data_IF_551402869337
#
_entry.id   IF_551402869337
#
_cell.length_a   1.000
_cell.length_b   1.000
_cell.length_c   1.000
_cell.angle_alpha   90.00
_cell.angle_beta   90.00
_cell.angle_gamma   90.00
#
_symmetry.space_group_name_H-M   'P 1'
#
loop_
_entity.id
_entity.type
_entity.pdbx_description
1 polymer ?
#
# COMPACT_ATOMS: atom_id res chain seq x y z
N UNK A 1 79.14 -16.97 28.59
CA UNK A 1 78.19 -17.81 29.15
C UNK A 1 76.61 -18.18 28.31
N UNK A 2 76.77 -19.30 27.90
CA UNK A 2 75.04 -19.30 26.97
C UNK A 2 73.79 -20.27 28.34
N UNK A 3 72.68 -19.25 28.33
CA UNK A 3 71.80 -19.84 28.51
C UNK A 3 70.49 -19.31 27.43
N UNK A 4 70.32 -20.68 26.98
CA UNK A 4 69.43 -20.72 25.99
C UNK A 4 67.64 -21.01 26.99
N UNK A 5 66.62 -20.30 26.55
CA UNK A 5 65.32 -20.23 27.13
C UNK A 5 64.45 -20.95 26.16
N UNK A 6 63.64 -21.91 26.29
CA UNK A 6 62.36 -22.21 25.16
C UNK A 6 61.86 -21.78 25.68
N UNK A 7 60.92 -20.91 25.36
CA UNK A 7 59.40 -21.10 26.14
C UNK A 7 58.61 -21.64 24.95
N UNK A 8 58.10 -22.56 25.39
CA UNK A 8 56.65 -23.66 23.96
C UNK A 8 55.43 -22.56 24.58
N UNK A 9 55.05 -21.85 23.35
CA UNK A 9 54.08 -20.96 23.81
C UNK A 9 52.61 -22.22 22.86
N UNK A 10 51.75 -22.87 24.25
CA UNK A 10 50.69 -23.25 23.43
C UNK A 10 49.29 -22.74 23.06
N UNK A 11 49.14 -22.83 21.73
CA UNK A 11 47.97 -22.43 21.10
C UNK A 11 46.98 -22.76 21.30
N UNK A 12 45.99 -22.54 22.29
CA UNK A 12 44.12 -23.03 22.46
C UNK A 12 43.82 -22.66 21.82
N UNK A 13 43.55 -23.83 20.40
CA UNK A 13 42.31 -23.41 19.68
C UNK A 13 41.33 -23.00 19.39
N UNK A 14 39.93 -22.00 20.70
CA UNK A 14 38.99 -22.21 20.91
C UNK A 14 38.22 -21.74 19.69
N UNK A 15 37.62 -23.30 19.08
CA UNK A 15 36.67 -23.63 18.91
C UNK A 15 35.54 -23.14 19.19
N UNK A 16 34.90 -22.03 18.59
CA UNK A 16 33.45 -21.25 19.18
C UNK A 16 32.20 -22.21 18.05
N UNK A 17 32.03 -23.18 18.54
CA UNK A 17 30.29 -23.58 17.73
C UNK A 17 29.42 -22.90 18.01
N UNK A 18 29.43 -21.88 16.90
CA UNK A 18 28.42 -21.29 16.27
C UNK A 18 27.13 -22.48 16.47
N UNK A 19 25.93 -22.31 16.88
CA UNK A 19 25.08 -23.32 17.09
C UNK A 19 24.01 -22.34 16.35
N UNK A 20 24.01 -22.58 15.24
CA UNK A 20 22.71 -22.06 14.49
C UNK A 20 21.58 -22.55 14.78
N UNK A 21 21.00 -21.73 15.74
CA UNK A 21 19.74 -21.72 16.28
C UNK A 21 18.65 -21.74 14.75
N UNK A 22 18.47 -23.00 14.12
CA UNK A 22 17.17 -22.53 12.82
C UNK A 22 16.21 -22.37 13.77
N UNK A 23 15.55 -21.19 13.99
CA UNK A 23 14.33 -20.97 14.20
C UNK A 23 13.64 -21.47 13.52
N UNK A 24 12.73 -22.64 13.64
CA UNK A 24 11.75 -23.56 12.52
C UNK A 24 10.79 -22.13 12.52
N UNK A 25 10.68 -21.77 11.20
CA UNK A 25 9.65 -21.08 10.31
C UNK A 25 8.38 -21.29 10.88
N UNK A 26 7.46 -21.53 11.76
CA UNK A 26 6.12 -21.88 12.23
C UNK A 26 5.73 -22.08 10.66
N UNK A 27 5.39 -23.06 9.84
CA UNK A 27 4.74 -23.29 8.20
C UNK A 27 3.75 -22.42 8.35
N UNK A 28 3.43 -21.39 7.73
CA UNK A 28 2.92 -20.19 7.39
C UNK A 28 1.13 -20.81 7.11
N UNK A 29 0.10 -20.54 7.69
CA UNK A 29 -1.18 -21.21 7.50
C UNK A 29 -1.55 -21.16 5.87
N UNK A 30 -1.60 -22.06 5.12
CA UNK A 30 -2.15 -22.24 3.56
C UNK A 30 -3.59 -21.28 3.89
N UNK A 31 -3.82 -20.72 2.90
CA UNK A 31 -4.87 -20.41 2.95
C UNK A 31 -6.17 -21.44 2.12
N UNK A 32 -7.11 -21.37 2.81
CA UNK A 32 -7.86 -22.54 2.17
C UNK A 32 -8.84 -21.61 1.56
N UNK A 33 -9.16 -22.15 0.41
CA UNK A 33 -10.22 -21.39 -0.62
C UNK A 33 -11.04 -20.90 -0.27
N UNK A 34 -11.65 -21.71 0.97
CA UNK A 34 -13.22 -21.70 1.46
C UNK A 34 -13.03 -19.96 2.47
N UNK A 35 -11.61 -19.68 2.46
CA UNK A 35 -11.59 -18.50 3.42
C UNK A 35 -10.92 -17.36 2.92
N UNK A 36 -11.09 -17.30 1.41
CA UNK A 36 -9.98 -16.26 0.06
C UNK A 36 -11.65 -15.08 -0.17
N UNK A 37 -10.92 -14.13 0.18
CA UNK A 37 -12.12 -13.38 -0.49
C UNK A 37 -11.30 -12.41 -1.55
N UNK A 38 -11.97 -11.83 -2.79
CA UNK A 38 -11.39 -11.33 -4.17
C UNK A 38 -12.32 -9.82 -3.76
N UNK A 39 -11.42 -9.56 -3.37
CA UNK A 39 -11.67 -7.49 -3.22
C UNK A 39 -11.39 -6.69 -4.14
N UNK A 40 -12.25 -5.94 -4.80
CA UNK A 40 -11.48 -4.75 -6.17
C UNK A 40 -13.21 -4.33 -6.06
N UNK A 41 -12.44 -3.17 -7.11
CA UNK A 41 -13.86 -1.71 -7.00
C UNK A 41 -14.87 -2.69 -8.56
N UNK A 42 -15.98 -2.78 -8.23
CA UNK A 42 -16.87 -3.30 -9.04
C UNK A 42 -16.83 -1.77 -10.13
N UNK A 43 -17.14 -0.81 -9.89
CA UNK A 43 -16.92 0.51 -10.37
C UNK A 43 -16.00 1.29 -10.51
N UNK A 44 -15.20 2.10 -10.98
CA UNK A 44 -14.36 3.00 -10.80
C UNK A 44 -15.25 4.69 -10.17
N UNK A 45 -14.47 4.95 -9.38
CA UNK A 45 -14.51 6.29 -8.57
C UNK A 45 -14.54 7.29 -9.47
N UNK A 46 -15.31 7.88 -9.95
CA UNK A 46 -15.34 9.49 -11.10
C UNK A 46 -14.52 10.12 -10.23
N UNK A 47 -13.49 10.99 -10.61
CA UNK A 47 -12.50 11.83 -10.36
C UNK A 47 -13.31 13.25 -10.18
N UNK A 48 -12.44 14.17 -9.72
CA UNK A 48 -13.10 15.54 -9.80
C UNK A 48 -12.56 16.20 -11.41
N UNK A 49 -13.12 16.90 -11.66
CA UNK A 49 -12.81 17.80 -13.11
C UNK A 49 -11.64 18.75 -12.57
N UNK A 50 -10.28 18.65 -12.95
CA UNK A 50 -9.27 19.39 -13.70
C UNK A 50 -9.56 20.53 -14.37
N UNK A 51 -9.18 21.83 -14.61
CA UNK A 51 -8.92 22.39 -15.89
C UNK A 51 -8.52 22.71 -16.66
N UNK A 52 -7.02 21.79 -16.30
CA UNK A 52 -6.21 21.01 -17.33
C UNK A 52 -6.18 19.80 -16.79
N UNK A 53 -6.81 18.82 -17.37
CA UNK A 53 -6.38 17.25 -16.90
C UNK A 53 -5.18 16.55 -17.03
N UNK A 54 -4.71 16.45 -15.57
CA UNK A 54 -3.23 15.66 -15.92
C UNK A 54 -2.99 14.20 -16.45
N UNK A 55 -2.30 13.96 -16.67
CA UNK A 55 -1.85 12.47 -17.08
C UNK A 55 -0.73 12.38 -15.56
N UNK A 56 -1.57 11.12 -14.84
CA UNK A 56 -0.27 10.53 -13.66
C UNK A 56 -0.14 8.88 -14.36
N UNK A 57 1.17 8.85 -14.13
CA UNK A 57 1.69 7.42 -14.05
C UNK A 57 1.99 6.79 -12.11
N UNK A 58 1.39 5.71 -12.02
CA UNK A 58 1.87 4.98 -10.87
C UNK A 58 3.44 4.44 -10.86
N UNK A 59 4.06 5.12 -10.26
CA UNK A 59 5.62 3.76 -10.19
C UNK A 59 5.25 3.25 -9.04
N UNK A 60 4.81 3.36 -8.01
CA UNK A 60 4.55 2.08 -6.73
C UNK A 60 3.88 1.87 -6.13
N UNK A 61 3.53 1.46 -5.33
CA UNK A 61 2.42 1.13 -4.14
C UNK A 61 3.34 0.14 -3.21
N UNK A 62 3.77 0.82 -2.13
CA UNK A 62 4.52 0.37 -0.64
C UNK A 62 4.07 0.01 0.02
N UNK A 63 4.07 -1.03 0.44
CA UNK A 63 3.22 -1.18 1.81
C UNK A 63 4.01 -0.90 3.24
N UNK A 64 3.06 -0.34 4.08
CA UNK A 64 3.77 0.32 5.34
C UNK A 64 3.41 0.00 6.33
N UNK A 65 1.76 -0.69 6.33
CA UNK A 65 1.21 -1.68 7.15
C UNK A 65 1.65 -2.52 8.31
N UNK A 66 2.77 -2.54 8.22
CA UNK A 66 3.67 -3.54 9.36
C UNK A 66 2.98 -4.93 9.03
N UNK A 67 1.86 -5.40 8.04
CA UNK A 67 1.45 -6.54 8.08
C UNK A 67 1.30 -7.06 6.36
N UNK A 68 2.56 -7.53 6.11
CA UNK A 68 2.86 -7.35 4.94
C UNK A 68 1.77 -9.04 4.14
N UNK A 69 1.28 -9.67 4.93
CA UNK A 69 0.37 -10.57 4.55
C UNK A 69 -0.99 -10.49 4.44
N UNK A 70 -1.53 -11.15 2.94
CA UNK A 70 -2.75 -10.90 3.05
C UNK A 70 -3.66 -11.84 3.39
N UNK A 71 -3.56 -11.61 4.63
CA UNK A 71 -4.36 -12.10 5.89
C UNK A 71 -5.34 -11.31 6.88
N UNK A 72 -6.40 -11.59 6.57
CA UNK A 72 -7.42 -10.43 7.63
C UNK A 72 -7.54 -11.14 9.44
N UNK A 73 -7.04 -11.44 10.18
CA UNK A 73 -7.54 -11.50 11.22
C UNK A 73 -8.75 -11.03 12.05
N UNK A 74 -9.86 -11.72 12.10
CA UNK A 74 -11.02 -11.62 12.94
C UNK A 74 -11.03 -12.16 14.42
N UNK A 75 -11.53 -12.08 15.16
CA UNK A 75 -11.36 -12.16 16.59
C UNK A 75 -12.79 -13.49 16.71
N UNK A 76 -13.45 -13.36 15.93
CA UNK A 76 -14.80 -14.69 15.74
C UNK A 76 -14.86 -15.63 14.85
N UNK A 77 -13.83 -15.16 13.91
CA UNK A 77 -13.76 -16.32 12.42
C UNK A 77 -12.53 -16.86 12.31
N UNK A 78 -11.02 -16.45 13.21
CA UNK A 78 -9.95 -16.84 12.38
C UNK A 78 -9.39 -15.80 11.07
N UNK A 79 -8.58 -16.47 10.75
CA UNK A 79 -8.28 -15.66 9.48
C UNK A 79 -8.92 -15.66 8.49
N UNK A 80 -9.14 -14.50 7.57
CA UNK A 80 -9.90 -14.42 5.99
C UNK A 80 -8.51 -14.00 5.20
N UNK A 81 -8.43 -14.77 3.88
CA UNK A 81 -7.24 -14.11 3.08
C UNK A 81 -7.97 -13.44 2.25
N UNK A 82 -7.05 -12.58 1.30
CA UNK A 82 -7.29 -12.00 0.41
C UNK A 82 -6.36 -12.82 -0.69
N UNK A 83 -7.67 -12.75 -2.15
CA UNK A 83 -6.84 -13.52 -3.25
C UNK A 83 -5.63 -12.58 -3.77
N UNK A 84 -4.90 -11.42 -3.51
CA UNK A 84 -4.24 -10.76 -3.78
C UNK A 84 -3.55 -9.20 -2.87
N UNK A 85 -2.20 -9.42 -3.07
CA UNK A 85 -1.73 -8.74 -1.71
C UNK A 85 -2.45 -7.42 -2.05
N UNK A 86 -2.83 -6.75 -1.12
CA UNK A 86 -3.10 -4.93 -0.60
C UNK A 86 -2.79 -4.30 -1.80
N UNK A 87 -1.05 -4.13 -1.61
CA UNK A 87 -0.79 -2.92 -2.68
C UNK A 87 -1.15 -3.25 -4.39
N UNK A 88 -1.15 -4.90 -4.63
CA UNK A 88 -1.75 -4.76 -5.78
C UNK A 88 -3.23 -4.47 -6.07
N UNK A 89 -4.02 -4.40 -5.18
CA UNK A 89 -5.34 -4.04 -5.05
C UNK A 89 -5.82 -2.32 -5.39
N UNK A 90 -4.64 -2.10 -4.45
CA UNK A 90 -4.53 -0.33 -4.65
C UNK A 90 -4.38 -0.09 -5.25
N UNK A 91 -3.13 -0.33 -5.89
CA UNK A 91 -2.87 0.02 -7.64
C UNK A 91 -3.22 -0.07 -8.68
N UNK A 92 -4.04 -1.39 -8.77
CA UNK A 92 -5.72 -1.46 -9.92
C UNK A 92 -6.31 -0.31 -9.60
N UNK A 93 -6.89 -0.49 -8.23
CA UNK A 93 -8.32 0.48 -8.13
C UNK A 93 -7.80 2.10 -8.59
N UNK A 94 -6.78 2.19 -8.25
CA UNK A 94 -6.12 3.47 -8.64
C UNK A 94 -5.86 4.02 -10.38
N UNK A 95 -5.03 2.93 -11.03
CA UNK A 95 -5.41 2.46 -12.61
C UNK A 95 -6.82 2.67 -12.79
N UNK A 96 -7.61 1.95 -12.41
CA UNK A 96 -8.41 1.72 -13.01
C UNK A 96 -9.82 3.18 -12.65
N UNK A 97 -9.34 3.72 -11.83
CA UNK A 97 -10.09 5.06 -11.43
C UNK A 97 -9.83 6.23 -12.52
N UNK A 98 -8.55 6.18 -12.16
CA UNK A 98 -7.37 7.21 -13.18
C UNK A 98 -7.64 6.66 -14.79
N UNK A 99 -7.93 5.68 -15.27
CA UNK A 99 -8.43 5.25 -16.83
C UNK A 99 -9.71 5.80 -17.28
N UNK A 100 -10.57 5.55 -16.09
CA UNK A 100 -12.24 6.13 -16.65
C UNK A 100 -12.16 7.45 -16.55
N UNK A 101 -11.61 8.03 -15.82
CA UNK A 101 -11.70 9.48 -15.84
C UNK A 101 -10.68 10.41 -16.89
N UNK A 102 -9.86 9.50 -17.97
CA UNK A 102 -9.34 9.59 -18.49
C UNK A 102 -7.56 10.06 -18.18
N UNK A 103 -7.63 10.21 -17.02
CA UNK A 103 -6.27 10.80 -16.30
C UNK A 103 -4.96 10.16 -16.89
N UNK A 104 -4.75 8.61 -15.92
CA UNK A 104 -3.56 7.84 -16.80
C UNK A 104 -2.95 7.81 -17.92
N UNK A 105 -1.59 7.94 -17.50
CA UNK A 105 -0.73 7.88 -18.97
C UNK A 105 -0.60 6.96 -19.16
N UNK A 106 -0.14 6.74 -20.61
CA UNK A 106 0.28 5.77 -21.33
C UNK A 106 1.54 4.55 -20.40
N UNK A 107 2.43 5.74 -20.48
CA UNK A 107 3.68 5.65 -20.24
C UNK A 107 4.25 6.31 -18.82
N UNK A 108 5.54 6.36 -18.36
CA UNK A 108 6.74 7.59 -17.33
C UNK A 108 6.70 8.88 -18.28
N UNK A 109 6.98 8.28 -19.45
CA UNK A 109 7.56 9.21 -19.94
C UNK A 109 6.19 10.47 -20.33
N UNK A 110 5.14 10.01 -20.93
CA UNK A 110 4.13 10.45 -21.34
C UNK A 110 3.11 10.81 -19.98
N UNK A 111 3.94 11.00 -18.86
CA UNK A 111 3.38 11.58 -17.79
C UNK A 111 3.13 12.80 -17.30
N UNK A 112 2.74 13.42 -16.81
CA UNK A 112 2.71 15.24 -16.50
C UNK A 112 3.01 15.24 -14.84
N UNK A 113 2.56 13.89 -13.80
CA UNK A 113 2.69 13.65 -12.62
C UNK A 113 2.98 12.41 -12.26
N UNK A 114 4.17 11.59 -11.92
CA UNK A 114 4.22 10.63 -10.82
C UNK A 114 3.71 10.37 -9.92
N UNK A 115 3.09 9.57 -9.20
CA UNK A 115 2.75 8.84 -7.93
C UNK A 115 2.94 8.11 -7.17
N UNK A 116 3.68 8.07 -6.34
CA UNK A 116 4.02 6.78 -5.26
C UNK A 116 3.30 6.55 -4.16
N UNK A 117 2.70 5.42 -3.82
CA UNK A 117 1.66 5.07 -2.94
C UNK A 117 2.07 4.74 -1.79
N UNK A 118 2.20 5.10 -0.77
CA UNK A 118 2.35 4.28 0.87
C UNK A 118 1.12 3.94 1.70
N UNK A 119 1.08 2.62 1.09
CA UNK A 119 -0.10 2.07 2.64
C UNK A 119 0.03 1.56 3.73
N UNK A 120 -0.64 2.52 4.32
CA UNK A 120 -0.78 2.11 5.85
C UNK A 120 -1.29 1.54 6.71
N UNK A 121 -2.83 1.36 6.15
CA UNK A 121 -4.05 -0.03 6.60
C UNK A 121 -4.65 -0.16 5.61
N UNK A 122 -4.75 -1.54 5.25
CA UNK A 122 -5.83 -1.98 4.69
C UNK A 122 -6.67 -3.07 5.39
N UNK A 123 -7.82 -2.93 6.24
CA UNK A 123 -7.90 -4.11 6.92
C UNK A 123 -9.57 -3.99 7.33
N UNK A 124 -9.89 -4.45 8.12
CA UNK A 124 -10.68 -4.95 9.17
C UNK A 124 -10.17 -5.03 10.66
N UNK A 125 -11.56 -4.33 11.28
CA UNK A 125 -11.19 -4.64 12.97
C UNK A 125 -12.79 -5.15 13.08
N UNK A 126 -12.97 -6.12 14.00
CA UNK A 126 -13.93 -6.80 14.59
C UNK A 126 -14.37 -5.87 16.14
N UNK A 127 -15.40 -5.10 16.29
CA UNK A 127 -15.95 -4.48 17.29
C UNK A 127 -16.70 -5.27 18.32
N UNK A 128 -16.56 -5.00 19.75
CA UNK A 128 -17.19 -5.60 20.76
C UNK A 128 -19.03 -5.84 20.38
N UNK A 129 -19.24 -5.20 19.39
CA UNK A 129 -20.56 -5.31 19.19
C UNK A 129 -20.78 -6.31 18.16
N UNK A 130 -19.51 -6.95 17.32
CA UNK A 130 -19.42 -8.06 16.75
C UNK A 130 -20.07 -7.13 15.04
N UNK A 131 -19.63 -6.10 14.81
CA UNK A 131 -19.32 -5.13 14.02
C UNK A 131 -18.61 -5.49 13.26
N UNK A 132 -18.54 -5.18 11.76
CA UNK A 132 -16.74 -4.71 11.21
C UNK A 132 -16.57 -3.44 10.69
N UNK A 133 -15.79 -3.14 10.74
CA UNK A 133 -14.87 -1.51 10.55
C UNK A 133 -13.90 -1.78 9.77
N UNK A 134 -14.42 -1.43 8.68
CA UNK A 134 -13.54 -1.65 7.43
C UNK A 134 -12.64 -0.42 7.36
N UNK A 135 -11.34 -0.24 7.12
CA UNK A 135 -10.56 1.23 6.72
C UNK A 135 -9.59 0.51 5.78
N UNK A 136 -9.15 1.43 4.63
CA UNK A 136 -7.91 1.77 4.13
C UNK A 136 -7.31 3.04 3.70
N UNK A 137 -6.22 3.30 4.17
CA UNK A 137 -5.30 4.59 4.51
C UNK A 137 -4.28 4.02 3.99
N UNK A 138 -4.30 5.36 2.68
CA UNK A 138 -2.81 5.40 1.90
C UNK A 138 -2.24 6.98 1.90
N UNK A 139 -1.33 7.21 1.67
CA UNK A 139 -0.17 8.31 0.88
C UNK A 139 0.40 8.21 0.26
N UNK A 140 -0.08 9.28 -1.46
CA UNK A 140 0.43 9.27 -2.63
C UNK A 140 1.43 10.41 -2.66
N UNK A 141 3.36 10.57 -2.88
CA UNK A 141 3.78 11.18 -3.46
C UNK A 141 3.26 11.57 -4.35
N UNK A 142 3.25 12.57 -4.87
CA UNK A 142 2.70 13.27 -6.65
C UNK A 142 3.82 14.29 -6.43
N UNK A 143 4.60 13.40 -7.48
CA UNK A 143 5.71 14.32 -8.46
C UNK A 143 5.54 14.82 -9.25
N UNK A 144 6.20 16.25 -9.89
CA UNK A 144 6.74 16.83 -11.27
C UNK A 144 7.92 16.14 -11.86
N UNK A 145 7.86 15.36 -13.04
CA UNK A 145 9.38 14.58 -13.01
C UNK A 145 10.26 15.70 -13.64
N UNK A 146 9.59 16.94 -14.29
CA UNK A 146 10.36 17.77 -14.80
C UNK A 146 10.91 18.77 -13.99
N UNK A 147 10.38 19.14 -12.93
CA UNK A 147 10.83 20.46 -11.76
C UNK A 147 11.45 19.14 -9.89
N UNK A 148 11.07 18.64 -10.14
CA UNK A 148 11.11 17.17 -9.47
C UNK A 148 10.38 17.65 -8.03
N UNK A 149 9.88 18.89 -7.93
CA UNK A 149 9.04 19.16 -6.89
C UNK A 149 7.76 18.07 -6.44
N UNK A 150 7.26 18.05 -5.18
CA UNK A 150 6.82 16.63 -4.64
C UNK A 150 5.67 17.78 -3.78
N UNK A 151 4.65 16.91 -3.61
CA UNK A 151 3.20 17.05 -2.76
C UNK A 151 2.62 15.61 -2.38
N UNK A 152 2.26 15.83 -1.03
CA UNK A 152 1.99 14.75 -0.01
C UNK A 152 0.42 14.68 -0.10
N UNK A 153 -0.60 13.56 -1.00
CA UNK A 153 -1.59 13.48 -0.75
C UNK A 153 -2.47 12.23 0.03
N UNK A 154 -2.84 12.34 1.19
CA UNK A 154 -3.55 11.51 2.53
C UNK A 154 -5.09 11.12 1.79
N UNK A 155 -5.11 9.89 1.56
CA UNK A 155 -6.45 9.62 1.62
C UNK A 155 -6.72 8.33 2.84
N UNK A 156 -7.64 8.73 3.31
CA UNK A 156 -8.75 7.40 4.06
C UNK A 156 -9.88 7.30 3.67
N UNK A 157 -10.48 5.72 4.04
CA UNK A 157 -11.82 5.01 3.66
C UNK A 157 -12.05 4.31 4.82
N UNK A 158 -13.33 4.26 5.00
CA UNK A 158 -14.09 3.46 5.98
C UNK A 158 -15.39 3.14 5.71
N UNK A 159 -15.62 2.12 6.75
CA UNK A 159 -17.20 1.39 6.40
C UNK A 159 -17.46 0.94 7.80
N UNK A 160 -18.40 0.60 7.87
CA UNK A 160 -19.12 -0.22 9.15
C UNK A 160 -20.37 -1.00 8.83
N UNK A 161 -19.87 -2.00 8.66
CA UNK A 161 -21.08 -3.21 8.60
C UNK A 161 -21.81 -4.03 9.62
N UNK A 162 -22.19 -3.36 10.52
CA UNK A 162 -23.59 -4.00 11.55
C UNK A 162 -23.77 -5.07 11.51
N UNK A 163 -23.66 -5.81 12.99
CA UNK A 163 -24.17 -7.15 13.13
C UNK A 163 -23.08 -8.58 11.88
N UNK A 164 -22.43 -7.85 11.05
CA UNK A 164 -21.88 -8.66 9.88
C UNK A 164 -21.57 -9.98 10.72
N UNK A 165 -20.47 -9.57 11.51
CA UNK A 165 -19.94 -11.44 12.03
C UNK A 165 -20.94 -12.14 12.76
N UNK A 166 -22.20 -12.14 12.82
CA UNK A 166 -23.36 -12.99 12.84
C UNK A 166 -24.45 -13.84 11.61
N UNK A 167 -23.57 -13.21 10.61
CA UNK A 167 -24.64 -13.52 9.91
C UNK A 167 -23.55 -14.44 8.85
N UNK A 168 -24.70 -15.44 8.29
CA UNK A 168 -24.36 -16.86 7.69
C UNK A 168 -23.48 -16.46 6.90
N UNK A 169 -23.41 -15.23 5.85
CA UNK A 169 -22.21 -14.86 5.05
C UNK A 169 -21.52 -13.82 4.99
N UNK A 170 -20.52 -14.34 6.46
CA UNK A 170 -19.63 -13.40 7.13
C UNK A 170 -18.60 -12.45 6.00
N UNK A 171 -17.84 -13.82 5.25
CA UNK A 171 -17.00 -13.61 4.02
C UNK A 171 -17.71 -12.50 3.12
N UNK A 172 -18.70 -12.64 2.80
CA UNK A 172 -19.70 -11.76 1.99
C UNK A 172 -19.81 -10.30 2.53
N UNK A 173 -19.89 -10.06 4.10
CA UNK A 173 -20.04 -9.13 4.38
C UNK A 173 -18.44 -8.39 5.00
N UNK A 174 -17.24 -9.43 4.99
CA UNK A 174 -16.29 -8.78 5.27
C UNK A 174 -15.49 -8.29 3.83
N UNK A 175 -15.92 -8.89 2.67
CA UNK A 175 -15.71 -8.37 1.02
C UNK A 175 -16.17 -6.61 0.96
N UNK A 176 -17.45 -6.92 1.29
CA UNK A 176 -18.42 -5.28 0.62
C UNK A 176 -17.72 -4.80 1.54
N UNK A 177 -16.87 -5.18 2.94
CA UNK A 177 -16.57 -3.84 3.86
C UNK A 177 -16.05 -3.04 3.51
N UNK A 178 -14.85 -3.95 2.99
CA UNK A 178 -13.40 -3.96 2.50
C UNK A 178 -13.59 -3.34 1.16
N UNK A 179 -14.36 -3.47 0.19
CA UNK A 179 -14.66 -2.78 -0.88
C UNK A 179 -15.09 -1.74 -1.03
N UNK A 180 -16.32 -1.47 0.29
CA UNK A 180 -16.61 0.04 0.49
C UNK A 180 -15.65 1.03 1.45
N UNK A 181 -14.89 0.23 1.98
CA UNK A 181 -13.91 1.22 2.72
C UNK A 181 -12.67 1.55 1.33
N UNK A 182 -12.36 0.91 0.33
CA UNK A 182 -11.20 1.01 -0.70
C UNK A 182 -12.25 2.45 -1.81
N UNK A 183 -13.53 2.13 -2.29
CA UNK A 183 -14.25 2.79 -2.82
C UNK A 183 -14.19 3.91 -2.42
N UNK A 184 -14.48 4.37 -0.87
CA UNK A 184 -14.20 5.58 -0.34
C UNK A 184 -12.48 6.17 -0.33
N UNK A 185 -11.72 5.40 0.14
CA UNK A 185 -10.53 6.02 0.11
C UNK A 185 -10.38 6.69 -1.43
N UNK A 186 -10.60 5.66 -2.33
CA UNK A 186 -10.46 5.62 -3.98
C UNK A 186 -10.85 7.52 -3.95
N UNK A 187 -12.38 7.99 -3.64
CA UNK A 187 -13.58 8.94 -3.72
C UNK A 187 -12.43 9.92 -3.21
N UNK A 188 -11.48 10.27 -1.80
CA UNK A 188 -11.45 10.77 -0.81
C UNK A 188 -10.18 11.63 -1.61
N UNK A 189 -9.55 10.30 -2.24
CA UNK A 189 -8.00 10.94 -3.16
C UNK A 189 -8.61 11.67 -4.17
N UNK A 190 -8.95 11.22 -5.43
CA UNK A 190 -9.52 11.90 -6.99
C UNK A 190 -10.98 12.52 -6.15
N UNK A 191 -10.93 13.05 -5.27
CA UNK A 191 -11.87 14.41 -5.29
C UNK A 191 -11.91 15.28 -3.73
N UNK A 192 -10.68 14.87 -3.46
CA UNK A 192 -9.95 15.60 -2.43
C UNK A 192 -9.42 16.90 -2.76
N UNK A 193 -9.74 18.17 -2.15
CA UNK A 193 -9.27 18.95 -2.32
C UNK A 193 -7.57 19.28 -2.32
N UNK A 194 -6.86 18.11 -1.40
CA UNK A 194 -5.34 18.23 -1.36
C UNK A 194 -4.90 17.99 -2.76
N UNK A 195 -5.63 16.80 -3.81
CA UNK A 195 -5.22 16.77 -4.78
C UNK A 195 -5.43 17.60 -5.72
N UNK A 196 -6.58 18.24 -5.70
CA UNK A 196 -6.50 19.72 -6.91
C UNK A 196 -5.13 20.33 -6.21
N UNK A 197 -5.45 21.22 -5.12
CA UNK A 197 -3.67 21.65 -4.83
C UNK A 197 -2.53 21.46 -5.06
N UNK A 198 -2.90 19.99 -4.79
CA UNK A 198 -1.02 19.29 -5.43
C UNK A 198 -0.80 19.70 -7.03
N UNK A 199 -2.18 19.05 -7.59
CA UNK A 199 -2.06 19.65 -9.27
C UNK A 199 -1.43 20.75 -9.61
N UNK A 200 -2.54 21.87 -8.74
CA UNK A 200 -2.14 23.50 -8.93
C UNK A 200 -0.98 24.05 -8.61
N UNK A 201 -0.32 23.52 -7.67
CA UNK A 201 1.26 23.80 -7.21
C UNK A 201 1.63 23.00 -8.30
N UNK A 202 2.30 21.43 -8.69
CA UNK A 202 2.90 21.21 -8.91
C UNK A 202 3.33 21.36 -10.45
N UNK A 203 2.01 22.19 -11.07
CA UNK A 203 2.18 22.88 -12.66
C UNK A 203 2.61 23.94 -12.63
N UNK A 204 2.30 25.02 -11.50
CA UNK A 204 2.48 26.09 -11.56
C UNK A 204 4.32 26.17 -11.66
N UNK A 205 5.14 25.32 -11.02
CA UNK A 205 6.50 25.11 -10.73
C UNK A 205 7.08 24.72 -12.27
N UNK A 206 6.03 23.78 -12.79
CA UNK A 206 6.42 23.38 -13.79
C UNK A 206 6.72 24.16 -15.31
N UNK A 207 5.62 25.36 -15.29
CA UNK A 207 5.57 26.30 -15.87
C UNK A 207 6.33 27.46 -16.07
N UNK A 208 6.68 27.97 -14.64
CA UNK A 208 8.58 28.60 -14.67
C UNK A 208 9.56 28.16 -14.51
N UNK A 209 9.65 26.64 -14.85
CA UNK A 209 11.01 26.30 -14.86
C UNK A 209 11.38 26.99 -16.16
N UNK A 210 12.32 27.40 -16.35
CA UNK A 210 13.37 28.37 -17.86
C UNK A 210 13.71 26.59 -18.77
N UNK A 211 13.06 26.78 -19.78
CA UNK A 211 13.34 25.66 -20.82
C UNK A 211 14.82 25.63 -21.08
N UNK A 212 15.59 25.20 -19.96
CA UNK A 212 16.96 24.67 -19.65
C UNK A 212 18.04 24.12 -21.04
N UNK A 213 16.87 24.04 -22.33
CA UNK A 213 17.31 22.93 -23.05
C UNK A 213 17.86 24.08 -24.59
N UNK A 214 18.80 24.70 -24.52
CA UNK A 214 19.75 24.79 -25.62
C UNK A 214 20.40 25.57 -25.40
N UNK A 215 22.03 24.82 -25.28
CA UNK A 215 23.18 25.32 -25.75
C UNK A 215 23.78 23.38 -26.55
#
# INVERSE_FOLDING_TARGET
MRITGKVAGNLALATALFAFHTRAVADEPKPKPENTINVHLTEPVPSQKFEHAPKFWITDVTDRSGNPQPMLVLKSRGGIFLDRQPTVIVRESLEDCLKSANLLAVDANSADLVVRVYLFHFGLAETSGLDFFGKVEFSAIVKNPKTGETAEVKAVGTSIAKGASRKKNAQKNVQEDLEESLKDAMRNFLRGQQLKDAVAVLRKAGDAAPNSATK
#
